data_IF_353693548402
#
_entry.id   IF_353693548402
#
_cell.length_a   1.000
_cell.length_b   1.000
_cell.length_c   1.000
_cell.angle_alpha   90.00
_cell.angle_beta   90.00
_cell.angle_gamma   90.00
#
_symmetry.space_group_name_H-M   'P 1'
#
loop_
_entity.id
_entity.type
_entity.pdbx_description
1 polymer ?
#
# COMPACT_ATOMS: atom_id res chain seq x y z
N UNK A 1 -25.01 16.80 -5.46
CA UNK A 1 -24.44 17.24 -4.60
C UNK A 1 -24.00 15.62 -4.03
N UNK A 2 -23.04 14.73 -4.74
CA UNK A 2 -22.21 13.36 -3.98
C UNK A 2 -21.28 14.27 -2.89
N UNK A 3 -21.47 13.89 -1.58
CA UNK A 3 -20.74 14.27 -0.28
C UNK A 3 -19.29 13.77 -1.16
N UNK A 4 -18.10 14.54 -0.82
CA UNK A 4 -17.01 13.63 -1.07
C UNK A 4 -16.69 12.68 0.08
N UNK A 5 -16.93 11.28 -0.04
CA UNK A 5 -17.05 10.62 0.86
C UNK A 5 -15.34 10.55 1.34
N UNK A 6 -15.23 10.83 2.60
CA UNK A 6 -13.96 10.92 2.80
C UNK A 6 -13.53 9.56 3.25
N UNK A 7 -12.24 9.15 3.76
CA UNK A 7 -11.62 8.04 3.96
C UNK A 7 -11.96 7.70 5.50
N UNK A 8 -11.92 8.40 6.33
CA UNK A 8 -12.88 8.63 7.81
C UNK A 8 -14.39 7.76 7.27
N UNK A 9 -15.23 8.58 6.76
CA UNK A 9 -15.95 7.97 6.85
C UNK A 9 -16.50 6.68 6.08
N UNK A 10 -15.93 5.96 4.94
CA UNK A 10 -15.84 4.84 4.41
C UNK A 10 -15.87 3.74 5.90
N UNK A 11 -14.60 4.00 6.52
CA UNK A 11 -14.15 3.43 7.87
C UNK A 11 -15.10 3.48 8.75
N UNK A 12 -15.61 4.40 8.96
CA UNK A 12 -16.49 4.23 9.75
C UNK A 12 -18.07 3.49 9.98
N UNK A 13 -18.50 3.64 8.48
CA UNK A 13 -19.43 2.98 7.72
C UNK A 13 -19.04 1.26 7.83
N UNK A 14 -18.12 1.08 7.21
CA UNK A 14 -17.24 -0.66 7.82
C UNK A 14 -17.41 -0.63 9.32
N UNK A 15 -16.94 -0.46 10.28
CA UNK A 15 -17.19 -0.08 11.85
C UNK A 15 -18.56 -0.34 12.19
N UNK A 16 -19.50 0.21 11.75
CA UNK A 16 -20.53 0.37 11.88
C UNK A 16 -22.00 -0.67 11.29
N UNK A 17 -20.87 -1.53 10.18
CA UNK A 17 -21.87 -2.36 9.78
C UNK A 17 -22.70 -1.89 8.94
N UNK A 18 -22.44 -0.81 8.35
CA UNK A 18 -23.29 -0.04 7.31
C UNK A 18 -22.91 -0.49 5.65
N UNK A 19 -21.61 -0.74 5.96
CA UNK A 19 -20.70 -1.28 4.99
C UNK A 19 -19.96 -2.44 4.90
N UNK A 20 -19.93 -3.41 4.06
CA UNK A 20 -19.53 -4.80 4.51
C UNK A 20 -17.47 -4.33 3.92
N UNK A 21 -17.37 -5.32 4.39
CA UNK A 21 -15.47 -5.50 3.83
C UNK A 21 -15.04 -5.17 2.43
N UNK A 22 -15.85 -5.67 1.73
CA UNK A 22 -15.53 -5.94 -0.08
C UNK A 22 -15.73 -4.44 -0.42
N UNK A 23 -17.03 -3.80 0.13
CA UNK A 23 -17.41 -2.07 -0.24
C UNK A 23 -17.00 -1.54 0.07
N UNK A 24 -16.62 -0.87 1.52
CA UNK A 24 -15.22 -0.34 2.26
C UNK A 24 -13.96 -0.64 1.27
N UNK A 25 -13.53 -1.26 0.59
CA UNK A 25 -12.45 -2.01 -0.08
C UNK A 25 -12.19 -1.15 -1.25
N UNK A 26 -13.46 -1.15 -1.94
CA UNK A 26 -13.91 -0.69 -3.40
C UNK A 26 -13.89 0.89 -3.09
N UNK A 27 -14.56 1.13 -1.84
CA UNK A 27 -14.55 2.91 -2.24
C UNK A 27 -13.43 3.47 -1.75
N UNK A 28 -12.37 2.56 -0.82
CA UNK A 28 -10.85 3.39 -0.30
C UNK A 28 -9.85 3.04 -1.20
N UNK A 29 -10.26 2.03 -2.37
CA UNK A 29 -9.46 1.86 -3.87
C UNK A 29 -9.79 3.06 -4.57
N UNK A 30 -10.92 3.22 -4.70
CA UNK A 30 -11.41 4.54 -5.63
C UNK A 30 -10.82 6.01 -5.27
N UNK A 31 -10.66 5.91 -3.74
CA UNK A 31 -10.27 7.54 -3.28
C UNK A 31 -8.47 7.36 -3.40
N UNK A 32 -7.76 5.88 -3.72
CA UNK A 32 -6.33 5.99 -3.61
C UNK A 32 -6.23 6.18 -5.49
N UNK A 33 -6.99 5.76 -6.08
CA UNK A 33 -6.88 6.11 -7.60
C UNK A 33 -7.30 7.15 -8.14
N UNK A 34 -8.05 7.97 -7.66
CA UNK A 34 -8.36 9.21 -8.39
C UNK A 34 -8.19 10.29 -7.24
N UNK A 35 -7.61 9.93 -6.39
CA UNK A 35 -7.24 11.35 -5.70
C UNK A 35 -6.22 12.10 -5.66
N UNK A 36 -6.20 13.25 -6.00
CA UNK A 36 -5.43 14.54 -6.49
C UNK A 36 -4.47 14.82 -4.97
N UNK A 37 -4.80 14.72 -3.86
CA UNK A 37 -4.62 14.78 -2.37
C UNK A 37 -3.32 13.50 -1.92
N UNK A 38 -2.52 13.48 -1.58
CA UNK A 38 -1.90 12.58 -1.64
C UNK A 38 -2.03 12.05 0.01
N UNK A 39 -2.58 13.09 1.05
CA UNK A 39 -2.86 12.62 2.48
C UNK A 39 -4.16 11.67 2.18
N UNK A 40 -5.16 12.43 0.93
CA UNK A 40 -6.74 11.39 1.23
C UNK A 40 -5.81 9.74 0.45
N UNK A 41 -5.05 9.81 -0.20
CA UNK A 41 -4.47 8.19 -0.48
C UNK A 41 -3.59 7.91 0.51
N UNK A 42 -2.54 8.13 1.08
CA UNK A 42 -2.09 7.93 2.48
C UNK A 42 -2.70 7.19 3.17
N UNK A 43 -4.13 8.12 3.79
CA UNK A 43 -5.11 7.46 4.41
C UNK A 43 -5.75 6.38 4.26
N UNK A 44 -6.45 6.73 3.04
CA UNK A 44 -7.18 5.48 2.67
C UNK A 44 -6.34 4.08 2.23
N UNK A 45 -4.79 4.28 2.00
CA UNK A 45 -4.15 2.76 1.98
C UNK A 45 -3.87 2.48 3.35
N UNK A 46 -3.62 3.13 4.41
CA UNK A 46 -3.60 3.26 5.72
C UNK A 46 -5.29 2.40 6.86
N UNK A 47 -6.57 3.21 5.79
CA UNK A 47 -7.66 2.25 6.17
C UNK A 47 -7.98 0.76 5.45
N UNK A 48 -7.49 1.01 4.33
CA UNK A 48 -7.53 -0.61 3.82
C UNK A 48 -6.75 -1.68 4.15
N UNK A 49 -5.45 -1.58 4.68
CA UNK A 49 -4.96 -2.32 5.70
C UNK A 49 -5.46 -2.66 6.78
N UNK A 50 -6.38 -1.69 7.59
CA UNK A 50 -7.16 -2.40 8.45
C UNK A 50 -8.74 -2.86 8.32
N UNK A 51 -9.17 -2.92 6.77
CA UNK A 51 -9.80 -3.44 6.46
C UNK A 51 -9.87 -4.97 6.24
N UNK A 52 -8.44 -5.32 5.42
CA UNK A 52 -8.04 -6.29 5.71
C UNK A 52 -8.85 -7.38 4.50
N UNK A 53 -9.22 -6.81 3.44
CA UNK A 53 -9.57 -7.26 2.40
C UNK A 53 -8.94 -7.41 1.35
N UNK A 54 -8.74 -9.19 1.07
CA UNK A 54 -7.97 -9.20 -0.36
C UNK A 54 -8.46 -9.55 -1.51
N UNK A 55 -8.27 -9.03 -2.32
CA UNK A 55 -8.62 -9.43 -3.69
C UNK A 55 -7.60 -9.46 -4.77
N UNK A 56 -7.47 -9.47 -5.42
CA UNK A 56 -6.86 -9.40 -7.08
C UNK A 56 -6.76 -8.19 -7.49
N UNK A 57 -7.39 -7.48 -7.48
CA UNK A 57 -7.71 -5.79 -8.35
C UNK A 57 -7.20 -4.76 -7.09
N UNK A 58 -6.98 -4.81 -5.73
CA UNK A 58 -6.39 -4.13 -4.95
C UNK A 58 -5.12 -4.45 -4.75
N UNK A 59 -4.65 -6.13 -5.02
CA UNK A 59 -3.08 -6.00 -5.04
C UNK A 59 -2.96 -5.21 -6.71
N UNK A 60 -3.05 -5.42 -7.69
CA UNK A 60 -3.07 -4.46 -9.01
C UNK A 60 -2.43 -3.18 -8.85
N UNK A 61 -4.13 -2.39 -8.32
CA UNK A 61 -3.72 -1.37 -7.69
C UNK A 61 -2.43 -1.06 -6.82
N UNK A 62 -2.48 -1.69 -5.56
CA UNK A 62 -0.95 -1.58 -4.71
C UNK A 62 0.25 -1.51 -5.75
N UNK A 63 0.30 -2.47 -6.14
CA UNK A 63 1.81 -2.86 -7.49
C UNK A 63 1.52 -1.14 -8.29
N UNK A 64 0.95 -0.80 -9.21
CA UNK A 64 0.56 0.46 -9.87
C UNK A 64 1.14 1.47 -9.02
N UNK A 65 0.48 1.75 -7.28
CA UNK A 65 0.70 3.01 -6.54
C UNK A 65 2.39 2.78 -6.35
N UNK A 66 3.04 1.48 -5.70
CA UNK A 66 4.22 1.53 -5.95
C UNK A 66 5.34 1.60 -7.28
N UNK A 67 4.89 1.62 -8.06
CA UNK A 67 5.45 1.96 -9.20
C UNK A 67 5.33 3.49 -9.91
N UNK A 68 3.83 4.00 -9.55
CA UNK A 68 3.96 5.08 -10.25
C UNK A 68 3.54 6.48 -9.89
N UNK A 69 2.72 6.40 -8.58
CA UNK A 69 2.86 7.30 -7.57
C UNK A 69 3.36 8.44 -7.48
N UNK A 70 3.33 9.24 -7.74
CA UNK A 70 4.18 10.73 -7.79
C UNK A 70 4.85 11.10 -6.34
N UNK A 71 4.14 10.66 -5.22
CA UNK A 71 4.38 11.24 -4.15
C UNK A 71 4.93 10.27 -3.19
N UNK A 72 6.55 9.74 -2.80
CA UNK A 72 6.93 9.01 -1.86
C UNK A 72 6.47 8.29 -0.24
N UNK A 73 5.56 9.57 0.04
CA UNK A 73 5.15 8.65 0.82
C UNK A 73 3.82 7.96 0.69
N UNK A 74 3.16 8.21 -0.33
CA UNK A 74 1.92 7.27 -0.91
C UNK A 74 3.11 6.06 -1.06
N UNK A 75 3.92 5.83 -2.09
CA UNK A 75 5.44 4.71 -2.09
C UNK A 75 5.14 3.46 -1.18
N UNK A 76 5.83 4.48 -0.22
CA UNK A 76 6.23 4.10 1.51
C UNK A 76 5.13 3.11 1.97
N UNK A 77 3.98 4.14 2.33
CA UNK A 77 2.72 3.11 2.79
C UNK A 77 2.11 2.24 1.73
N UNK A 78 2.75 2.04 0.32
CA UNK A 78 2.27 0.48 -0.46
C UNK A 78 3.20 -0.38 0.04
N UNK A 79 4.35 -0.10 -0.05
CA UNK A 79 5.20 -1.06 0.65
C UNK A 79 4.63 -2.07 1.78
N UNK A 80 4.69 -1.14 2.93
CA UNK A 80 4.15 -1.83 4.09
C UNK A 80 2.97 -2.80 3.84
N UNK A 81 1.92 -2.05 2.70
CA UNK A 81 0.85 -2.88 3.06
C UNK A 81 1.10 -4.43 2.12
N UNK A 82 1.76 -3.98 0.77
CA UNK A 82 2.34 -4.93 -0.12
C UNK A 82 3.04 -6.14 1.17
N UNK A 83 3.92 -5.87 1.42
CA UNK A 83 4.74 -7.09 2.40
C UNK A 83 3.96 -7.54 3.62
N UNK A 84 3.04 -6.70 4.24
CA UNK A 84 2.18 -7.04 5.22
C UNK A 84 0.90 -8.46 5.10
N UNK A 85 0.92 -8.16 3.46
CA UNK A 85 -0.36 -8.50 3.33
C UNK A 85 -0.41 -9.37 1.81
N UNK A 86 0.58 -9.39 1.25
CA UNK A 86 0.82 -9.75 -0.35
C UNK A 86 2.71 -10.61 -0.22
N UNK A 87 3.43 -10.69 1.06
CA UNK A 87 4.71 -10.69 0.88
C UNK A 87 5.12 -11.10 -0.64
N UNK A 88 4.84 -12.83 -0.31
CA UNK A 88 5.12 -13.64 -1.79
C UNK A 88 4.91 -13.14 -2.59
N UNK A 89 3.93 -12.42 -3.07
CA UNK A 89 3.12 -12.03 -4.40
C UNK A 89 4.16 -10.75 -5.03
N UNK A 90 4.28 -9.60 -4.13
CA UNK A 90 5.01 -8.44 -4.28
C UNK A 90 6.72 -8.73 -4.15
N UNK A 91 6.98 -9.89 -4.25
CA UNK A 91 8.62 -9.62 -3.77
C UNK A 91 9.50 -9.15 -5.22
N UNK A 92 8.75 -9.01 -6.27
CA UNK A 92 9.22 -8.60 -7.76
C UNK A 92 8.65 -7.08 -7.82
N UNK A 93 7.37 -6.77 -7.40
CA UNK A 93 7.68 -5.25 -7.35
C UNK A 93 8.31 -4.86 -6.04
N UNK A 94 8.68 -4.95 -5.46
CA UNK A 94 9.42 -4.52 -3.92
C UNK A 94 10.68 -4.80 -4.38
N UNK A 95 11.43 -5.59 -5.27
CA UNK A 95 13.17 -6.07 -5.68
C UNK A 95 13.16 -4.45 -6.63
N UNK A 96 12.57 -4.24 -7.75
CA UNK A 96 12.27 -3.40 -8.99
C UNK A 96 11.96 -2.20 -7.98
N UNK A 97 11.66 -1.66 -6.84
CA UNK A 97 11.35 -0.32 -6.74
C UNK A 97 12.81 -0.49 -5.16
N UNK A 98 13.09 -1.07 -4.82
CA UNK A 98 14.50 -1.15 -4.58
C UNK A 98 15.72 -0.77 -5.23
N UNK A 99 15.94 -1.04 -6.64
CA UNK A 99 16.75 -0.88 -7.32
C UNK A 99 16.54 0.61 -8.43
N UNK A 100 15.25 0.88 -8.26
CA UNK A 100 14.64 2.07 -9.43
C UNK A 100 13.88 3.42 -8.67
N UNK A 101 13.94 2.75 -7.49
CA UNK A 101 13.31 4.44 -6.62
C UNK A 101 13.74 5.06 -6.44
N UNK A 102 13.83 6.15 -6.57
CA UNK A 102 14.64 7.31 -6.36
C UNK A 102 14.57 8.03 -4.87
N UNK A 103 13.78 7.73 -4.15
CA UNK A 103 12.94 8.65 -2.90
C UNK A 103 13.89 7.63 -1.87
N UNK A 104 15.00 8.02 -0.96
CA UNK A 104 15.32 7.35 0.12
C UNK A 104 14.25 6.94 1.01
N UNK A 105 12.97 7.25 1.40
CA UNK A 105 12.12 7.43 1.92
C UNK A 105 11.51 6.04 1.82
N UNK A 106 11.38 5.81 0.36
CA UNK A 106 10.87 4.28 -0.09
C UNK A 106 11.98 3.25 0.42
N UNK A 107 13.58 3.37 -0.22
CA UNK A 107 14.56 2.25 -0.49
C UNK A 107 14.20 2.39 1.71
N UNK A 108 14.27 3.41 2.18
CA UNK A 108 14.71 2.92 3.66
C UNK A 108 13.53 1.99 4.36
N UNK A 109 12.09 1.94 3.98
CA UNK A 109 10.96 1.67 4.14
C UNK A 109 11.12 -0.19 3.59
N UNK A 110 11.66 -0.09 2.58
CA UNK A 110 11.99 -1.70 2.17
C UNK A 110 13.19 -2.08 2.78
N UNK A 111 14.47 -1.37 2.95
CA UNK A 111 15.27 -1.93 4.12
C UNK A 111 15.02 -2.23 5.62
N UNK A 112 14.68 -1.44 6.43
CA UNK A 112 14.16 -1.51 7.42
C UNK A 112 12.75 -2.76 7.81
N UNK A 113 11.87 -2.89 7.04
CA UNK A 113 11.27 -4.48 7.01
C UNK A 113 12.26 -5.67 6.98
N UNK A 114 13.06 -5.44 5.88
CA UNK A 114 13.82 -6.91 5.75
C UNK A 114 15.41 -6.87 6.64
N UNK A 115 15.84 -6.02 7.61
CA UNK A 115 16.91 -6.13 8.31
C UNK A 115 16.40 -6.27 10.02
N UNK A 116 14.82 -6.00 9.74
CA UNK A 116 14.41 -6.56 11.10
C UNK A 116 13.92 -7.79 11.10
N UNK A 117 13.68 -8.43 9.89
CA UNK A 117 13.09 -10.17 9.73
C UNK A 117 14.32 -10.69 9.07
N UNK A 118 15.05 -11.40 10.15
CA UNK A 118 16.41 -12.00 9.95
C UNK A 118 16.08 -13.53 9.30
N UNK A 119 14.70 -13.42 8.29
CA UNK A 119 14.89 -14.58 7.55
C UNK A 119 15.37 -14.75 6.27
N UNK A 120 16.11 -16.07 6.04
CA UNK A 120 16.82 -16.51 5.37
C UNK A 120 16.51 -16.17 3.52
N UNK A 121 14.64 -16.02 3.21
CA UNK A 121 14.51 -15.82 2.25
C UNK A 121 14.66 -14.75 1.62
N UNK A 122 14.75 -13.46 2.02
CA UNK A 122 14.93 -11.95 2.01
C UNK A 122 16.75 -11.50 2.36
N UNK A 123 17.96 -12.72 2.59
CA UNK A 123 19.03 -12.60 2.39
C UNK A 123 19.25 -12.21 0.07
N UNK A 124 18.16 -12.52 -0.48
CA UNK A 124 18.57 -12.28 -1.80
C UNK A 124 18.37 -11.01 -1.78
N UNK A 125 17.48 -9.98 -1.42
CA UNK A 125 17.13 -8.42 -1.88
C UNK A 125 18.48 -7.43 -0.84
N UNK A 126 18.48 -7.89 0.07
CA UNK A 126 19.77 -7.28 0.82
C UNK A 126 21.20 -7.35 -0.19
N UNK A 127 21.33 -7.90 -1.13
CA UNK A 127 22.89 -9.00 -1.81
C UNK A 127 22.80 -7.62 -2.67
N UNK A 128 21.96 -7.15 -3.30
CA UNK A 128 21.84 -6.09 -4.23
C UNK A 128 22.41 -4.50 -4.10
N UNK A 129 22.24 -4.37 -2.75
CA UNK A 129 22.86 -3.10 -1.78
C UNK A 129 24.67 -3.04 -1.86
N UNK A 130 25.30 -4.05 -1.79
CA UNK A 130 26.54 -4.18 -2.14
C UNK A 130 27.28 -3.87 -3.20
#
# INVERSE_FOLDING_TARGET
MIKPVSPDIIYNGFLGGDLNKEKAAELLMSLIEMSEIAQIRIKSLTLLKKVKFKNPKIYNMLEDCLVSDENPLVRAATVDILINSYLDESLNPIIWALEHDKSPLVIKTIIDFFDINENPKYKLVTKNLT
#
